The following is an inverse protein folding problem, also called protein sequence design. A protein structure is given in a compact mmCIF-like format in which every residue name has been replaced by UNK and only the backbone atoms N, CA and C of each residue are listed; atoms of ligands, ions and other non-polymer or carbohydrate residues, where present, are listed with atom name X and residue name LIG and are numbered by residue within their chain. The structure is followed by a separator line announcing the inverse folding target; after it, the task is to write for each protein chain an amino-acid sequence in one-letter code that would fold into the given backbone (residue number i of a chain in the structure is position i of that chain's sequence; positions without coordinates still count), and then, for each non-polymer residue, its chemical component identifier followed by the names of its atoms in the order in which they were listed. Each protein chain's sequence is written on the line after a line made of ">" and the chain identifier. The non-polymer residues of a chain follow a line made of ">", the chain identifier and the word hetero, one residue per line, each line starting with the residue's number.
data_IF_391329835870
#
_entry.id   IF_391329835870
#
_cell.length_a   1.000
_cell.length_b   1.000
_cell.length_c   1.000
_cell.angle_alpha   90.00
_cell.angle_beta   90.00
_cell.angle_gamma   90.00
#
_symmetry.space_group_name_H-M   'P 1'
#
loop_
_entity.id
_entity.type
_entity.pdbx_description
1 polymer ?
#
# COMPACT_ATOMS: atom_id res chain seq x y z
N UNK A 1 36.93 41.31 -19.11
CA UNK A 1 36.04 40.65 -20.14
C UNK A 1 35.91 39.74 -18.93
N UNK A 2 35.14 39.97 -18.10
CA UNK A 2 35.12 38.73 -16.75
C UNK A 2 33.73 37.50 -17.67
N UNK A 3 34.35 36.25 -17.91
CA UNK A 3 33.66 35.48 -17.93
C UNK A 3 33.03 34.56 -16.83
N UNK A 4 31.68 34.61 -16.84
CA UNK A 4 30.84 33.89 -15.19
C UNK A 4 30.62 32.57 -15.94
N UNK A 5 31.52 31.16 -15.82
CA UNK A 5 30.92 30.01 -15.96
C UNK A 5 29.76 29.74 -14.72
N UNK A 6 28.50 29.59 -15.19
CA UNK A 6 27.74 29.14 -14.76
C UNK A 6 27.36 27.57 -14.69
N UNK A 7 27.71 27.20 -13.31
CA UNK A 7 27.87 26.24 -13.21
C UNK A 7 26.34 25.47 -12.77
N UNK A 8 26.27 25.00 -14.12
CA UNK A 8 24.45 23.83 -14.01
C UNK A 8 24.48 22.80 -13.09
N UNK A 9 24.01 22.92 -11.87
CA UNK A 9 24.02 21.89 -10.81
C UNK A 9 23.42 20.90 -11.52
N UNK A 10 23.96 20.07 -12.31
CA UNK A 10 22.90 18.67 -12.65
C UNK A 10 22.11 17.89 -11.32
N UNK A 11 20.61 18.49 -10.96
CA UNK A 11 19.79 16.97 -10.20
C UNK A 11 20.53 15.90 -10.52
N UNK A 12 20.53 15.30 -9.56
CA UNK A 12 21.14 13.80 -9.67
C UNK A 12 20.25 12.90 -10.07
N UNK A 13 20.20 12.05 -10.67
CA UNK A 13 18.89 10.99 -11.23
C UNK A 13 18.46 10.16 -10.22
N UNK A 14 17.65 10.06 -9.44
CA UNK A 14 16.96 9.25 -8.27
C UNK A 14 17.30 8.02 -8.39
N UNK A 15 17.85 6.98 -7.76
CA UNK A 15 18.42 5.71 -7.61
C UNK A 15 16.56 5.19 -7.27
N UNK A 16 16.43 4.34 -7.96
CA UNK A 16 15.62 2.80 -8.32
C UNK A 16 14.88 2.77 -6.80
N UNK A 17 15.21 2.97 -5.94
CA UNK A 17 15.15 2.32 -4.11
C UNK A 17 14.13 4.13 -3.71
N UNK A 18 14.98 5.36 -4.32
CA UNK A 18 14.19 6.14 -3.94
C UNK A 18 12.95 6.67 -4.21
N UNK A 19 13.10 6.45 -6.24
CA UNK A 19 11.80 6.16 -6.87
C UNK A 19 10.67 5.56 -6.47
N UNK A 20 11.37 4.22 -5.49
CA UNK A 20 10.40 3.68 -5.20
C UNK A 20 9.24 3.47 -3.81
N UNK A 21 10.16 4.46 -3.20
CA UNK A 21 10.25 5.59 -1.66
C UNK A 21 8.79 6.44 -2.02
N UNK A 22 8.89 7.59 -3.39
CA UNK A 22 7.93 7.95 -3.44
C UNK A 22 6.90 7.61 -3.76
N UNK A 23 7.10 6.71 -4.79
CA UNK A 23 5.62 5.74 -5.23
C UNK A 23 5.00 5.74 -3.85
N UNK A 24 5.47 4.45 -2.86
CA UNK A 24 5.37 3.61 -1.57
C UNK A 24 4.32 4.83 -0.61
N UNK A 25 5.28 6.38 -0.42
CA UNK A 25 4.58 6.88 0.51
C UNK A 25 4.20 8.09 -0.22
N UNK A 26 3.64 8.24 -1.49
CA UNK A 26 2.50 8.85 -2.05
C UNK A 26 1.07 9.20 -0.75
N UNK A 27 0.95 10.14 -0.74
CA UNK A 27 -0.04 10.41 0.45
C UNK A 27 -1.68 10.36 -0.50
N UNK A 28 -1.51 10.45 -0.91
CA UNK A 28 -2.93 9.82 -2.36
C UNK A 28 -3.12 8.49 -2.74
N UNK A 29 -2.23 8.20 -3.52
CA UNK A 29 -2.17 6.88 -3.99
C UNK A 29 -1.14 5.45 -3.28
N UNK A 30 -0.19 6.12 -2.27
CA UNK A 30 0.64 5.42 -1.86
C UNK A 30 0.41 4.09 -1.16
N UNK A 31 0.92 3.15 -0.98
CA UNK A 31 0.83 1.64 -0.44
C UNK A 31 0.98 2.36 1.22
N UNK A 32 0.94 2.92 1.43
CA UNK A 32 1.62 3.63 3.08
C UNK A 32 0.13 3.68 3.43
N UNK A 33 -0.82 4.09 2.81
CA UNK A 33 -2.34 4.57 3.22
C UNK A 33 -2.85 3.49 3.86
N UNK A 34 -2.50 2.31 3.48
CA UNK A 34 -3.05 0.69 3.40
C UNK A 34 -2.38 -0.06 4.49
N UNK A 35 -0.79 -0.26 4.10
CA UNK A 35 0.24 -0.84 4.60
C UNK A 35 1.15 -0.23 5.32
N UNK A 36 1.73 -0.92 6.65
CA UNK A 36 2.69 -0.59 7.30
C UNK A 36 4.37 -1.51 6.42
N UNK A 37 5.25 -0.62 6.67
CA UNK A 37 6.67 -1.09 6.35
C UNK A 37 7.49 -0.41 7.50
N UNK A 38 7.87 -1.66 8.32
CA UNK A 38 9.31 -1.51 9.38
C UNK A 38 7.97 -0.92 10.90
N UNK A 39 6.92 -0.64 10.25
CA UNK A 39 6.28 -0.18 11.68
C UNK A 39 5.77 0.86 11.31
N UNK A 40 6.13 1.44 10.25
CA UNK A 40 5.73 2.84 9.80
C UNK A 40 4.84 2.58 8.80
N UNK A 41 3.77 3.25 9.03
CA UNK A 41 2.56 3.40 8.17
C UNK A 41 1.01 3.18 9.06
N UNK A 42 -0.07 2.58 7.70
CA UNK A 42 -1.16 2.46 8.43
C UNK A 42 -1.57 1.07 8.17
N UNK A 43 -1.89 0.12 9.66
CA UNK A 43 -1.81 -0.73 9.82
C UNK A 43 -3.68 -1.33 9.07
N UNK A 44 -3.83 -1.18 7.75
CA UNK A 44 -4.80 -1.81 7.34
C UNK A 44 -5.07 -3.01 7.28
N UNK A 45 -3.81 -2.83 5.70
CA UNK A 45 -3.38 -4.11 5.10
C UNK A 45 -2.13 -4.86 6.41
N UNK A 46 -1.52 -6.24 5.47
CA UNK A 46 -0.41 -6.41 6.35
C UNK A 46 0.65 -5.47 6.43
N UNK A 47 1.54 -5.66 6.97
CA UNK A 47 3.12 -5.03 6.93
C UNK A 47 3.95 -5.95 6.30
N UNK A 48 4.52 -4.89 5.38
CA UNK A 48 4.78 -5.05 3.76
C UNK A 48 6.30 -5.98 4.30
N UNK A 49 7.31 -5.49 5.22
CA UNK A 49 8.85 -5.81 5.69
C UNK A 49 8.74 -7.46 5.56
N UNK A 50 7.67 -8.15 5.56
CA UNK A 50 8.34 -9.89 5.26
C UNK A 50 8.20 -10.25 4.06
N UNK A 51 7.67 -9.55 3.26
CA UNK A 51 7.44 -10.05 1.85
C UNK A 51 8.57 -9.23 1.00
N UNK A 52 9.64 -8.18 1.60
CA UNK A 52 10.74 -8.00 0.92
C UNK A 52 11.56 -8.93 0.70
N UNK A 53 11.76 -10.14 0.93
CA UNK A 53 12.62 -10.95 0.62
C UNK A 53 12.00 -12.01 -0.18
N UNK A 54 10.55 -12.27 -0.91
CA UNK A 54 9.94 -13.13 -1.79
C UNK A 54 10.94 -12.40 -3.40
N UNK A 55 10.49 -13.25 -4.35
CA UNK A 55 11.06 -13.00 -5.46
C UNK A 55 10.08 -11.78 -6.20
N UNK A 56 10.54 -10.82 -6.83
CA UNK A 56 9.81 -9.52 -7.57
C UNK A 56 8.40 -10.02 -8.15
N UNK A 57 8.45 -11.11 -8.92
CA UNK A 57 7.11 -11.47 -9.48
C UNK A 57 6.08 -11.94 -8.52
N UNK A 58 6.53 -12.28 -7.52
CA UNK A 58 5.58 -12.77 -6.36
C UNK A 58 5.01 -11.60 -5.36
N UNK A 59 5.83 -10.98 -5.35
CA UNK A 59 5.60 -9.51 -4.81
C UNK A 59 4.53 -8.66 -6.33
N UNK A 60 5.27 -8.85 -7.14
CA UNK A 60 4.07 -7.78 -8.51
C UNK A 60 2.75 -8.86 -8.43
N UNK A 61 2.73 -10.26 -8.31
CA UNK A 61 1.41 -10.97 -8.10
C UNK A 61 0.23 -10.59 -7.46
N UNK A 62 1.47 -10.18 -5.89
CA UNK A 62 0.27 -9.45 -4.96
C UNK A 62 -0.24 -7.95 -4.94
N UNK A 63 1.01 -7.20 -5.77
CA UNK A 63 0.06 -5.89 -6.08
C UNK A 63 -0.97 -5.82 -6.99
N UNK A 64 -0.92 -6.71 -7.96
CA UNK A 64 -2.04 -6.65 -9.40
C UNK A 64 -2.92 -8.13 -8.76
N UNK A 65 -2.89 -8.46 -7.91
CA UNK A 65 -3.94 -9.59 -7.46
C UNK A 65 -5.09 -8.90 -7.08
N UNK A 66 -6.11 -8.64 -7.54
CA UNK A 66 -7.15 -7.86 -7.50
C UNK A 66 -8.48 -8.14 -6.41
N UNK A 67 -7.82 -10.29 -5.82
CA UNK A 67 -8.93 -10.85 -4.69
C UNK A 67 -8.25 -10.64 -3.36
N UNK A 68 -8.40 -9.88 -2.85
CA UNK A 68 -8.51 -10.29 -0.71
C UNK A 68 -9.58 -11.10 -0.43
N UNK A 69 -9.31 -12.26 0.79
CA UNK A 69 -10.25 -12.71 1.56
C UNK A 69 -10.57 -11.87 3.06
N UNK A 70 -9.75 -11.12 2.95
CA UNK A 70 -9.71 -9.92 4.21
C UNK A 70 -11.01 -9.06 4.34
N UNK A 71 -11.14 -8.02 3.06
CA UNK A 71 -12.52 -7.35 3.22
C UNK A 71 -14.00 -7.75 3.26
N UNK A 72 -14.87 -7.21 3.75
CA UNK A 72 -16.17 -7.75 4.39
C UNK A 72 -17.04 -6.74 4.14
N UNK A 73 -18.36 -7.43 3.53
CA UNK A 73 -19.06 -5.71 3.26
C UNK A 73 -19.49 -5.92 4.97
N UNK A 74 -19.64 -4.95 5.24
CA UNK A 74 -20.19 -4.05 6.63
C UNK A 74 -21.48 -4.28 6.94
N UNK A 75 -22.60 -4.33 7.05
CA UNK A 75 -24.08 -3.60 7.32
C UNK A 75 -23.93 -3.15 8.84
N UNK A 76 -24.22 -1.96 8.60
CA UNK A 76 -24.62 -1.43 10.39
C UNK A 76 -26.10 -1.37 10.59
N UNK A 77 -26.19 -1.29 11.93
CA UNK A 77 -27.77 -1.24 12.17
C UNK A 77 -28.72 0.09 12.17
N UNK A 78 -27.58 1.06 11.86
CA UNK A 78 -27.88 2.21 11.05
C UNK A 78 -28.41 2.58 10.05
N UNK A 79 -27.97 1.77 9.06
CA UNK A 79 -28.33 1.26 7.45
C UNK A 79 -27.21 1.90 6.56
N UNK A 80 -25.94 2.30 7.10
CA UNK A 80 -25.00 2.19 6.56
C UNK A 80 -24.25 0.86 6.28
N UNK A 81 -23.50 0.91 5.03
CA UNK A 81 -23.02 -0.17 4.26
C UNK A 81 -22.00 0.70 3.79
N UNK A 82 -21.01 -0.62 4.14
CA UNK A 82 -19.20 0.03 3.65
C UNK A 82 -18.42 -1.38 3.24
N UNK A 83 -17.72 -1.64 2.38
CA UNK A 83 -16.29 -2.29 2.42
C UNK A 83 -15.16 -1.97 3.43
N UNK A 84 -14.95 -2.96 4.53
CA UNK A 84 -14.22 -2.77 5.15
C UNK A 84 -13.12 -3.94 5.50
N UNK A 85 -12.02 -3.30 5.81
CA UNK A 85 -10.76 -4.35 6.29
C UNK A 85 -11.24 -4.32 8.24
N UNK A 86 -11.57 -5.38 8.78
CA UNK A 86 -11.41 -5.27 9.71
C UNK A 86 -10.02 -5.21 10.66
N UNK A 87 -10.26 -4.61 11.93
CA UNK A 87 -9.15 -4.21 12.40
C UNK A 87 -9.33 -4.71 14.06
N UNK A 88 -8.44 -4.50 14.57
CA UNK A 88 -8.68 -4.87 16.30
C UNK A 88 -10.29 -4.70 16.97
N UNK A 89 -10.28 -5.55 17.75
CA UNK A 89 -11.64 -5.29 18.94
C UNK A 89 -10.83 -4.94 20.38
N UNK A 90 -11.23 -3.92 20.93
CA UNK A 90 -11.18 -3.22 22.11
C UNK A 90 -11.93 -3.22 22.99
N UNK A 91 -12.06 -2.14 24.31
CA UNK A 91 -12.68 -1.83 24.80
C UNK A 91 -13.77 -1.19 24.58
N UNK A 92 -13.17 -0.14 23.33
CA UNK A 92 -13.87 0.98 22.42
C UNK A 92 -14.49 0.32 21.30
N UNK A 93 -14.77 -0.71 21.03
CA UNK A 93 -15.47 -1.66 20.16
C UNK A 93 -14.70 -2.40 19.45
N UNK A 94 -15.20 -2.82 18.14
CA UNK A 94 -14.40 -3.05 16.56
C UNK A 94 -14.26 -2.31 15.89
N UNK A 95 -13.15 -2.24 15.45
CA UNK A 95 -12.33 -0.76 14.26
C UNK A 95 -12.50 -1.51 12.91
N UNK A 96 -13.12 -0.73 11.88
CA UNK A 96 -13.51 -1.15 10.14
C UNK A 96 -12.96 -0.08 9.76
N UNK A 97 -11.99 -0.42 9.09
CA UNK A 97 -11.11 0.67 7.95
C UNK A 97 -12.04 0.57 6.92
N UNK A 98 -13.27 1.79 6.56
CA UNK A 98 -13.77 1.88 4.99
C UNK A 98 -12.50 1.78 4.02
N UNK A 99 -12.18 0.62 3.42
CA UNK A 99 -11.62 0.91 1.92
C UNK A 99 -12.18 1.09 0.68
N UNK A 100 -13.49 1.79 0.82
CA UNK A 100 -13.82 2.62 -0.28
C UNK A 100 -13.59 3.97 -0.47
N UNK A 101 -12.76 4.27 0.57
CA UNK A 101 -11.97 5.67 0.80
C UNK A 101 -10.39 5.51 0.93
N UNK A 102 -9.90 6.65 0.42
CA UNK A 102 -8.45 6.63 0.19
C UNK A 102 -7.99 8.25 0.55
N UNK A 103 -7.31 7.92 1.62
CA UNK A 103 -6.44 6.93 3.00
C UNK A 103 -8.16 6.80 3.17
N UNK A 104 -8.16 4.88 3.40
CA UNK A 104 -9.17 4.42 4.34
C UNK A 104 -9.50 4.87 5.45
N UNK A 105 -11.42 5.05 5.67
CA UNK A 105 -11.59 5.79 6.88
C UNK A 105 -11.82 4.54 7.97
N UNK A 106 -11.08 5.08 9.37
CA UNK A 106 -11.64 4.28 10.59
C UNK A 106 -13.11 4.45 11.51
N UNK A 107 -14.17 3.67 11.40
CA UNK A 107 -14.62 3.54 11.95
C UNK A 107 -14.67 2.86 13.30
N UNK A 108 -15.40 3.17 14.56
CA UNK A 108 -14.95 2.22 16.16
C UNK A 108 -16.60 2.35 15.86
N UNK A 109 -17.29 0.92 15.99
CA UNK A 109 -18.19 0.68 16.83
C UNK A 109 -18.49 -0.55 16.98
N UNK A 110 -19.10 -0.79 18.28
CA UNK A 110 -19.62 -1.31 18.86
C UNK A 110 -20.77 -2.98 18.23
N UNK A 111 -20.15 -3.99 18.52
CA UNK A 111 -20.40 -5.20 17.94
C UNK A 111 -22.11 -5.36 17.69
N UNK A 112 -22.93 -4.91 18.78
CA UNK A 112 -24.08 -4.49 18.96
C UNK A 112 -24.76 -3.49 17.63
N UNK A 113 -23.83 -2.99 17.23
CA UNK A 113 -24.29 -2.02 16.20
C UNK A 113 -23.97 -2.71 14.57
N UNK A 114 -23.74 -3.61 14.84
CA UNK A 114 -23.12 -4.32 13.72
C UNK A 114 -24.48 -5.41 12.81
N UNK A 115 -25.07 -4.93 12.36
CA UNK A 115 -26.26 -5.98 11.14
C UNK A 115 -25.89 -7.09 10.36
N UNK A 116 -24.73 -7.24 9.77
CA UNK A 116 -23.95 -8.18 9.42
C UNK A 116 -22.72 -7.48 8.83
N UNK A 117 -21.65 -8.98 8.53
CA UNK A 117 -20.11 -8.70 8.03
C UNK A 117 -20.07 -9.96 6.89
N UNK A 118 -19.91 -9.81 6.27
CA UNK A 118 -19.69 -10.75 5.00
C UNK A 118 -18.48 -10.77 4.04
N UNK A 119 -18.24 -11.99 3.50
CA UNK A 119 -16.74 -11.77 2.60
C UNK A 119 -17.16 -10.60 2.02
N UNK A 120 -16.23 -10.19 1.02
CA UNK A 120 -15.72 -9.49 -0.38
C UNK A 120 -15.09 -9.86 -1.35
N UNK A 121 -15.84 -10.74 -1.94
CA UNK A 121 -14.78 -11.53 -3.23
C UNK A 121 -14.34 -10.91 -4.39
N UNK A 122 -15.15 -9.56 -4.43
CA UNK A 122 -15.63 -9.00 -5.66
C UNK A 122 -14.24 -7.44 -5.41
N UNK A 123 -13.99 -7.49 -4.05
CA UNK A 123 -13.34 -6.25 -3.90
C UNK A 123 -11.57 -6.30 -4.48
N UNK A 124 -11.33 -5.68 -4.80
CA UNK A 124 -9.58 -5.43 -5.58
C UNK A 124 -9.09 -4.43 -4.76
N UNK A 125 -7.42 -4.98 -5.20
CA UNK A 125 -6.38 -4.17 -4.88
C UNK A 125 -6.85 -2.17 -5.35
N UNK A 126 -6.48 -1.05 -4.58
CA UNK A 126 -7.11 -0.09 -4.57
C UNK A 126 -6.51 0.31 -6.65
N UNK A 127 -7.66 0.85 -6.87
CA UNK A 127 -7.26 1.40 -8.80
C UNK A 127 -5.87 2.21 -8.95
N UNK A 128 -5.62 2.30 -8.21
CA UNK A 128 -3.97 3.30 -8.37
C UNK A 128 -2.94 2.36 -8.14
N UNK A 129 -3.08 1.06 -7.92
CA UNK A 129 -2.04 -0.02 -8.01
C UNK A 129 -2.22 -0.65 -9.53
N UNK A 130 -3.07 -0.80 -9.96
CA UNK A 130 -3.43 -0.83 -11.15
C UNK A 130 -2.98 -0.58 -12.30
N UNK A 131 -2.74 0.94 -12.17
CA UNK A 131 -1.75 2.34 -12.95
C UNK A 131 -0.55 1.88 -13.13
N UNK A 132 0.17 0.91 -11.98
CA UNK A 132 1.63 0.99 -11.64
C UNK A 132 2.30 0.21 -13.40
N UNK A 133 3.03 1.18 -13.91
CA UNK A 133 3.62 0.64 -15.02
C UNK A 133 5.17 -0.70 -14.03
N UNK A 134 5.00 -1.53 -14.93
CA UNK A 134 6.30 -2.81 -14.83
C UNK A 134 7.74 -1.58 -13.78
N UNK A 135 7.92 -1.24 -14.39
CA UNK A 135 8.87 0.03 -14.01
C UNK A 135 9.02 0.41 -13.10
N UNK A 136 7.80 0.92 -12.78
CA UNK A 136 7.34 1.94 -11.27
C UNK A 136 7.15 0.53 -9.99
N UNK A 137 6.60 -0.42 -10.48
CA UNK A 137 6.46 -2.02 -9.60
C UNK A 137 7.95 -2.24 -9.12
N UNK A 138 8.58 -2.63 -10.09
CA UNK A 138 10.29 -3.03 -9.95
C UNK A 138 10.44 -1.69 -8.82
N UNK A 139 10.40 -0.36 -8.83
CA UNK A 139 11.19 0.42 -8.03
C UNK A 139 10.50 0.61 -6.55
N UNK A 140 8.92 0.14 -6.60
CA UNK A 140 8.23 -0.35 -5.49
C UNK A 140 8.99 -1.71 -4.62
N UNK A 141 9.40 -2.17 -5.68
CA UNK A 141 9.91 -3.81 -4.98
C UNK A 141 11.27 -3.42 -4.06
N UNK A 142 12.14 -2.77 -4.91
CA UNK A 142 13.23 -2.56 -4.81
C UNK A 142 13.51 -1.64 -3.31
N UNK A 143 12.61 -0.61 -3.30
CA UNK A 143 12.23 0.45 -2.30
C UNK A 143 11.77 -0.61 -0.66
N UNK A 144 10.99 -1.44 -0.81
CA UNK A 144 10.47 -2.87 -0.04
C UNK A 144 11.47 -3.35 0.49
N UNK A 145 12.41 -3.85 -0.81
CA UNK A 145 13.31 -5.02 -0.48
C UNK A 145 14.64 -4.25 0.45
N UNK A 146 14.96 -3.01 0.48
CA UNK A 146 15.61 -2.11 0.92
C UNK A 146 15.10 -2.16 2.43
N UNK A 147 14.07 -1.92 2.52
CA UNK A 147 13.66 -1.94 4.11
C UNK A 147 14.22 -2.86 4.98
N UNK A 148 13.06 -4.29 3.98
CA UNK A 148 13.50 -5.29 4.52
C UNK A 148 14.41 -6.09 4.67
N UNK A 149 15.89 -5.28 4.05
CA UNK A 149 17.15 -6.64 4.01
C UNK A 149 18.31 -5.00 4.46
N UNK A 150 17.84 -3.96 4.28
CA UNK A 150 18.98 -3.15 4.11
C UNK A 150 19.85 -2.96 2.94
N UNK A 151 20.00 -3.86 2.12
CA UNK A 151 20.49 -4.09 0.66
C UNK A 151 19.67 -3.30 -0.62
N UNK A 152 20.66 -1.99 -1.39
CA UNK A 152 20.03 -1.70 -2.52
C UNK A 152 20.92 -2.89 -3.32
N UNK A 153 19.01 -3.15 -3.93
CA UNK A 153 19.47 -4.54 -5.54
C UNK A 153 18.66 -4.07 -6.27
N UNK A 154 18.75 -3.70 -7.32
CA UNK A 154 18.32 -3.61 -8.11
C UNK A 154 16.86 -4.85 -8.63
N UNK A 155 15.87 -3.98 -8.99
CA UNK A 155 14.55 -5.09 -9.57
C UNK A 155 14.47 -4.97 -11.11
N UNK A 156 14.58 -5.63 -11.92
CA UNK A 156 14.32 -5.82 -13.52
C UNK A 156 13.03 -5.47 -13.83
N UNK A 157 12.93 -4.90 -14.55
CA UNK A 157 10.97 -4.67 -14.75
C UNK A 157 10.74 -6.00 -15.47
N UNK A 158 11.69 -6.88 -16.07
CA UNK A 158 11.17 -7.79 -16.84
C UNK A 158 10.88 -9.02 -15.50
N UNK A 159 11.14 -8.91 -14.62
CA UNK A 159 11.14 -9.96 -13.47
C UNK A 159 9.85 -9.67 -12.58
N UNK A 160 8.95 -8.30 -13.34
CA UNK A 160 8.03 -8.17 -12.81
C UNK A 160 6.41 -8.68 -13.17
N UNK A 161 6.74 -8.90 -14.35
CA UNK A 161 5.36 -9.22 -15.60
C UNK A 161 5.22 -10.65 -15.51
#
# INVERSE_FOLDING_TARGET
>A
MLWIVLLMAQAAVPSQTERGQAIFTDAQTGCVNCHALKGKGTAVGPDLTGIGRLAPAAIAMGVRSTATQYVQNVKLKSGESFPAMPGKKDEKGLSLYDVSKMPPELHVVQESDVASMTGNDKWKHPPSTGKLTDQEIADVIAYVRYAATGTKKAVDPDEVK
#
